data_IF_010032649464
#
_entry.id   IF_010032649464
#
_cell.length_a   1.000
_cell.length_b   1.000
_cell.length_c   1.000
_cell.angle_alpha   90.00
_cell.angle_beta   90.00
_cell.angle_gamma   90.00
#
_symmetry.space_group_name_H-M   'P 1'
#
loop_
_entity.id
_entity.type
_entity.pdbx_description
1 polymer ?
#
# COMPACT_ATOMS: atom_id res chain seq x y z
N UNK A 1 -2.40 21.59 -0.88
CA UNK A 1 -2.89 19.67 -0.64
C UNK A 1 -1.81 18.65 -0.28
N UNK A 2 -1.96 17.90 0.19
CA UNK A 2 -0.88 16.59 0.58
C UNK A 2 -1.24 15.57 0.29
N UNK A 3 -1.16 15.45 -0.92
CA UNK A 3 -1.71 13.75 -1.15
C UNK A 3 -1.20 12.48 -0.37
N UNK A 4 0.04 12.92 0.15
CA UNK A 4 0.98 11.97 1.33
C UNK A 4 -0.50 11.73 2.17
N UNK A 5 -0.76 12.84 3.18
CA UNK A 5 -1.78 12.90 4.23
C UNK A 5 -2.83 11.91 3.83
N UNK A 6 -3.67 12.41 2.71
CA UNK A 6 -4.94 11.87 2.29
C UNK A 6 -4.66 10.39 2.10
N UNK A 7 -3.80 10.00 1.53
CA UNK A 7 -3.11 8.56 1.20
C UNK A 7 -3.68 7.94 2.64
N UNK A 8 -2.39 8.36 3.38
CA UNK A 8 -1.99 7.75 4.61
C UNK A 8 -3.65 7.80 5.76
N UNK A 9 -4.22 9.06 5.91
CA UNK A 9 -5.86 8.85 6.26
C UNK A 9 -6.71 8.13 5.92
N UNK A 10 -6.91 7.77 4.52
CA UNK A 10 -7.86 6.78 4.01
C UNK A 10 -6.86 5.12 4.55
N UNK A 11 -5.90 4.98 4.59
CA UNK A 11 -5.58 3.84 4.56
C UNK A 11 -5.77 3.61 6.07
N UNK A 12 -5.56 3.84 6.88
CA UNK A 12 -5.59 4.50 8.52
C UNK A 12 -6.78 3.73 8.70
N UNK A 13 -8.06 5.24 8.40
CA UNK A 13 -9.28 4.45 8.63
C UNK A 13 -10.32 3.33 7.61
N UNK A 14 -9.80 2.91 6.85
CA UNK A 14 -10.04 1.41 6.13
C UNK A 14 -9.23 0.65 7.36
N UNK A 15 -8.17 0.39 7.78
CA UNK A 15 -7.64 -0.37 8.48
C UNK A 15 -8.73 -0.68 9.99
N UNK A 16 -9.01 0.55 10.52
CA UNK A 16 -9.78 0.99 12.09
C UNK A 16 -11.66 0.03 11.54
N UNK A 17 -12.04 0.25 10.09
CA UNK A 17 -12.94 -0.53 9.79
C UNK A 17 -13.21 -2.04 9.62
N UNK A 18 -12.07 -2.64 9.66
CA UNK A 18 -11.52 -3.81 9.58
C UNK A 18 -11.63 -4.43 10.64
N UNK A 19 -12.26 -5.49 11.20
CA UNK A 19 -11.96 -6.37 12.45
C UNK A 19 -10.69 -6.92 12.14
N UNK A 20 -9.76 -6.74 13.33
CA UNK A 20 -8.72 -7.63 13.47
C UNK A 20 -9.29 -8.95 14.06
N UNK A 21 -9.16 -9.55 13.72
CA UNK A 21 -9.24 -11.19 13.83
C UNK A 21 -8.40 -11.51 14.72
N UNK A 22 -8.46 -11.91 16.07
CA UNK A 22 -6.96 -12.65 17.18
C UNK A 22 -6.22 -12.97 16.34
N UNK A 23 -5.56 -13.94 15.33
CA UNK A 23 -4.98 -14.48 14.67
C UNK A 23 -4.27 -13.52 13.30
N UNK A 24 -5.22 -12.50 13.07
CA UNK A 24 -4.74 -11.74 11.31
C UNK A 24 -4.85 -10.32 11.90
N UNK A 25 -3.25 -10.26 11.87
CA UNK A 25 -2.64 -8.72 12.40
C UNK A 25 -3.14 -7.99 11.36
N UNK A 26 -3.37 -6.40 11.39
CA UNK A 26 -3.63 -5.22 10.20
C UNK A 26 -1.97 -4.55 10.35
N UNK A 27 -0.97 -4.82 9.63
CA UNK A 27 -0.39 -3.64 9.41
C UNK A 27 -0.20 -2.74 7.99
N UNK A 28 -0.05 -1.43 8.65
CA UNK A 28 0.09 -0.44 7.83
C UNK A 28 1.80 -0.07 7.47
N UNK A 29 1.80 -0.08 5.90
CA UNK A 29 3.44 0.37 5.34
C UNK A 29 3.44 1.56 4.99
N UNK A 30 4.23 2.28 5.37
CA UNK A 30 3.80 3.43 4.71
C UNK A 30 5.77 4.26 4.50
N UNK A 31 5.88 4.26 2.82
CA UNK A 31 7.18 3.97 2.57
C UNK A 31 6.97 5.85 1.99
N UNK A 32 7.25 6.74 2.96
CA UNK A 32 7.04 7.83 2.21
C UNK A 32 8.41 8.56 1.00
N UNK A 33 9.27 7.56 1.33
CA UNK A 33 9.92 8.24 0.54
C UNK A 33 10.11 7.65 -1.38
N UNK A 34 9.56 6.27 -1.20
CA UNK A 34 8.98 5.85 -2.40
C UNK A 34 7.36 5.99 -3.17
N UNK A 35 6.73 6.60 -1.99
CA UNK A 35 5.56 7.25 -2.25
C UNK A 35 5.02 5.85 -2.19
N UNK A 36 5.05 4.64 -1.71
CA UNK A 36 4.45 3.53 -1.53
C UNK A 36 3.39 2.87 -0.37
N UNK A 37 2.31 2.97 0.09
CA UNK A 37 1.07 2.79 0.78
C UNK A 37 0.72 1.97 0.96
N UNK A 38 0.78 0.85 1.99
CA UNK A 38 0.10 -0.54 2.17
C UNK A 38 -0.87 -0.71 3.34
N UNK A 39 -1.59 -1.39 3.34
CA UNK A 39 -2.10 -2.28 4.23
C UNK A 39 -2.09 -3.68 3.96
N UNK A 40 -1.63 -4.53 5.26
CA UNK A 40 -0.81 -6.26 5.16
C UNK A 40 -1.96 -6.53 5.93
N UNK A 41 -2.71 -7.67 5.57
CA UNK A 41 -3.08 -8.64 6.74
C UNK A 41 -2.24 -9.69 6.58
N UNK A 42 -1.58 -10.03 7.94
CA UNK A 42 -0.33 -10.88 8.07
C UNK A 42 -0.82 -11.60 9.43
N UNK A 43 -0.68 -12.88 9.37
CA UNK A 43 -0.87 -13.86 10.34
C UNK A 43 -0.94 -15.14 10.19
N UNK A 44 -1.63 -15.86 10.96
CA UNK A 44 -2.31 -17.39 11.08
C UNK A 44 -3.40 -18.01 10.97
N UNK A 45 -3.98 -18.37 10.09
CA UNK A 45 -5.48 -19.28 10.26
C UNK A 45 -5.79 -20.68 10.22
N UNK A 46 -6.12 -21.54 11.18
CA UNK A 46 -6.33 -23.01 10.48
C UNK A 46 -4.72 -23.25 10.05
N UNK A 47 -3.88 -23.18 10.93
CA UNK A 47 -2.53 -23.35 10.35
C UNK A 47 -1.97 -23.03 8.93
N UNK A 48 -2.55 -22.35 8.73
CA UNK A 48 -2.24 -21.46 6.97
C UNK A 48 -1.53 -19.93 7.25
N UNK A 49 -0.75 -20.13 6.50
CA UNK A 49 0.22 -18.77 6.62
C UNK A 49 -1.21 -17.54 5.57
N UNK A 50 -1.42 -16.26 6.54
CA UNK A 50 -2.23 -15.34 5.60
C UNK A 50 -1.02 -14.27 5.75
N UNK A 51 -1.00 -13.60 4.43
CA UNK A 51 -0.29 -12.88 4.11
C UNK A 51 -0.87 -11.78 2.84
N UNK A 52 -1.25 -11.06 2.90
CA UNK A 52 -1.56 -10.70 1.57
C UNK A 52 -2.11 -8.93 1.84
N UNK A 53 -2.21 -7.96 0.70
CA UNK A 53 -2.32 -6.85 0.31
C UNK A 53 -3.76 -6.34 0.49
N UNK A 54 -4.67 -5.72 1.39
CA UNK A 54 -5.86 -5.41 0.86
C UNK A 54 -5.86 -4.22 0.21
N UNK A 55 -4.99 -3.34 0.61
CA UNK A 55 -4.86 -1.71 -0.08
C UNK A 55 -3.88 -1.51 -0.34
N UNK A 56 -3.15 -1.14 -1.68
CA UNK A 56 -2.22 -0.88 -2.26
C UNK A 56 -2.46 0.44 -3.02
N UNK A 57 -1.57 2.01 -2.21
CA UNK A 57 -2.04 3.06 -3.40
C UNK A 57 -0.21 3.66 -3.39
N UNK A 58 -0.27 3.91 -4.35
CA UNK A 58 1.24 5.05 -5.01
C UNK A 58 1.15 6.26 -5.61
N UNK A 59 1.33 7.02 -5.07
CA UNK A 59 2.13 8.50 -5.66
C UNK A 59 2.78 8.60 -6.49
N UNK A 60 2.67 8.01 -7.74
CA UNK A 60 3.52 8.42 -9.01
C UNK A 60 3.33 10.00 -9.48
N UNK A 61 4.54 10.40 -9.41
CA UNK A 61 4.79 11.43 -10.45
C UNK A 61 4.54 10.95 -11.68
N UNK A 62 4.02 12.17 -12.37
CA UNK A 62 3.64 11.81 -14.03
C UNK A 62 5.13 11.29 -14.31
N UNK A 63 5.57 10.28 -15.35
CA UNK A 63 6.55 9.70 -16.09
C UNK A 63 6.24 11.00 -17.45
N UNK A 64 7.50 12.17 -17.03
CA UNK A 64 7.54 12.50 -18.38
C UNK A 64 8.29 12.03 -18.89
N UNK A 65 7.58 11.73 -20.37
CA UNK A 65 8.23 11.00 -21.44
C UNK A 65 9.06 11.53 -21.88
N UNK A 66 10.11 12.39 -21.54
CA UNK A 66 11.10 12.72 -22.44
C UNK A 66 11.57 12.31 -23.67
N UNK A 67 10.74 12.39 -24.44
CA UNK A 67 10.61 11.73 -25.85
C UNK A 67 12.17 11.12 -26.81
N UNK A 68 12.30 9.76 -25.53
CA UNK A 68 14.19 9.44 -25.98
C UNK A 68 13.55 7.88 -26.10
N UNK A 69 13.12 7.48 -26.85
CA UNK A 69 13.17 6.32 -27.86
C UNK A 69 13.50 6.47 -28.95
N UNK A 70 15.23 6.86 -29.21
CA UNK A 70 15.87 6.66 -30.26
C UNK A 70 16.02 5.33 -30.10
N UNK A 71 15.54 3.95 -30.93
CA UNK A 71 15.89 2.96 -31.10
C UNK A 71 16.92 2.23 -30.32
N UNK A 72 16.56 1.12 -30.17
CA UNK A 72 17.24 -0.53 -30.26
C UNK A 72 16.13 -1.52 -29.82
N UNK A 73 16.31 -2.58 -31.13
CA UNK A 73 16.20 -3.61 -31.24
C UNK A 73 15.03 -4.23 -30.80
#
# INVERSE_FOLDING_TARGET
MDYRNYVKQVITEYAQLGSAKDEIEQQLIFDTFGDHYQLMYVGWKNRKRQHGCVLHLDIVLPSVDFGLHPFLN
#
